data_IF_303811747207
#
_entry.id   IF_303811747207
#
_cell.length_a   1.000
_cell.length_b   1.000
_cell.length_c   1.000
_cell.angle_alpha   90.00
_cell.angle_beta   90.00
_cell.angle_gamma   90.00
#
_symmetry.space_group_name_H-M   'P 1'
#
loop_
_entity.id
_entity.type
_entity.pdbx_description
1 polymer ?
#
# COMPACT_ATOMS: atom_id res chain seq x y z
N UNK A 1 -4.48 -1.82 -12.98
CA UNK A 1 -3.35 -0.76 -11.69
C UNK A 1 -3.96 0.30 -12.01
N UNK A 2 -4.43 1.40 -12.96
CA UNK A 2 -4.37 2.37 -13.41
C UNK A 2 -5.89 2.86 -12.82
N UNK A 3 -6.43 1.98 -13.58
CA UNK A 3 -8.06 1.88 -12.75
C UNK A 3 -8.83 1.89 -11.86
N UNK A 4 -7.51 0.82 -10.69
CA UNK A 4 -8.10 0.85 -9.46
C UNK A 4 -7.34 2.41 -8.95
N UNK A 5 -6.28 2.86 -9.06
CA UNK A 5 -6.11 4.40 -8.61
C UNK A 5 -6.62 5.17 -9.19
N UNK A 6 -7.78 5.19 -10.04
CA UNK A 6 -8.63 5.95 -10.64
C UNK A 6 -9.99 6.27 -9.39
N UNK A 7 -10.34 4.56 -9.76
CA UNK A 7 -11.62 4.40 -8.39
C UNK A 7 -11.15 4.93 -6.73
N UNK A 8 -10.46 4.37 -6.41
CA UNK A 8 -9.79 4.94 -5.12
C UNK A 8 -9.95 6.58 -4.75
N UNK A 9 -9.47 7.47 -6.26
CA UNK A 9 -9.16 8.63 -6.22
C UNK A 9 -10.68 9.46 -6.26
N UNK A 10 -11.61 8.97 -6.83
CA UNK A 10 -12.96 9.00 -7.16
C UNK A 10 -13.91 8.63 -5.86
N UNK A 11 -13.51 7.47 -5.59
CA UNK A 11 -13.96 7.51 -4.16
C UNK A 11 -13.40 7.84 -2.82
N UNK A 12 -12.51 8.35 -2.83
CA UNK A 12 -12.14 9.73 -1.85
C UNK A 12 -12.74 10.79 -2.43
N UNK A 13 -12.98 11.90 -3.58
CA UNK A 13 -13.56 12.80 -3.77
C UNK A 13 -15.05 12.67 -3.56
N UNK A 14 -15.39 11.32 -3.50
CA UNK A 14 -17.01 11.54 -3.22
C UNK A 14 -17.24 10.89 -1.48
N UNK A 15 -16.80 10.90 -0.87
CA UNK A 15 -16.24 10.75 0.79
C UNK A 15 -16.82 8.78 0.82
N UNK A 16 -16.51 8.55 -0.09
CA UNK A 16 -17.02 6.48 0.19
C UNK A 16 -15.95 5.84 0.91
N UNK A 17 -15.88 6.06 1.94
CA UNK A 17 -14.54 5.80 2.88
C UNK A 17 -14.50 4.40 2.89
N UNK A 18 -15.48 3.55 2.90
CA UNK A 18 -15.36 1.87 3.09
C UNK A 18 -14.34 1.46 1.78
N UNK A 19 -14.82 2.17 0.67
CA UNK A 19 -14.72 1.46 -0.92
C UNK A 19 -12.76 2.22 -0.96
N UNK A 20 -12.27 3.84 0.17
CA UNK A 20 -11.12 4.31 -0.03
C UNK A 20 -10.50 3.07 0.86
N UNK A 21 -10.95 2.64 1.94
CA UNK A 21 -10.05 1.91 2.88
C UNK A 21 -10.19 0.48 1.85
N UNK A 22 -11.29 -0.57 1.22
CA UNK A 22 -11.13 -1.50 0.47
C UNK A 22 -9.68 -1.80 -0.97
N UNK A 23 -9.97 -0.28 -1.73
CA UNK A 23 -8.88 -0.31 -2.71
C UNK A 23 -7.56 0.14 -2.16
N UNK A 24 -7.30 0.64 -1.09
CA UNK A 24 -6.22 0.92 -0.81
C UNK A 24 -5.51 -0.20 0.14
N UNK A 25 -6.72 -1.15 0.49
CA UNK A 25 -5.94 -2.29 0.92
C UNK A 25 -5.33 -3.21 -0.55
N UNK A 26 -6.06 -3.06 -1.20
CA UNK A 26 -6.07 -4.04 -2.55
C UNK A 26 -4.94 -3.34 -3.23
N UNK A 27 -4.52 -2.11 -3.35
CA UNK A 27 -3.18 -1.26 -3.89
C UNK A 27 -1.94 -1.84 -3.05
N UNK A 28 -2.39 -1.90 -2.01
CA UNK A 28 -0.68 -2.23 -1.12
C UNK A 28 -0.14 -3.25 -1.79
N UNK A 29 -1.35 -4.52 -1.50
CA UNK A 29 -1.41 -5.94 -2.03
C UNK A 29 -0.18 -5.59 -3.02
N UNK A 30 -0.74 -5.24 -4.07
CA UNK A 30 -0.31 -5.16 -5.50
C UNK A 30 1.15 -4.73 -5.48
N UNK A 31 1.24 -3.75 -4.51
CA UNK A 31 2.61 -2.65 -4.99
C UNK A 31 3.48 -3.82 -4.01
N UNK A 32 2.77 -4.49 -2.68
CA UNK A 32 4.02 -5.29 -2.50
C UNK A 32 4.20 -6.18 -3.20
N UNK A 33 3.32 -6.74 -3.82
CA UNK A 33 3.89 -8.09 -4.80
C UNK A 33 4.59 -8.07 -5.83
N UNK A 34 4.76 -6.32 -6.43
CA UNK A 34 5.44 -6.32 -7.61
C UNK A 34 6.67 -5.48 -7.23
N UNK A 35 6.56 -5.19 -5.82
CA UNK A 35 8.11 -5.17 -5.27
C UNK A 35 9.02 -6.49 -4.82
N UNK A 36 8.18 -7.20 -4.33
CA UNK A 36 9.16 -8.74 -4.36
C UNK A 36 9.01 -8.92 -5.77
N UNK A 37 8.41 -8.86 -6.59
CA UNK A 37 9.12 -9.29 -8.10
C UNK A 37 9.65 -8.60 -8.88
N UNK A 38 9.90 -7.11 -8.16
CA UNK A 38 11.25 -6.07 -8.91
C UNK A 38 12.44 -6.36 -8.16
N UNK A 39 14.04 -6.15 -8.78
CA UNK A 39 14.73 -5.40 -8.72
C UNK A 39 14.91 -4.36 -7.41
N UNK A 40 14.00 -4.30 -7.04
CA UNK A 40 13.94 -3.09 -6.07
C UNK A 40 13.66 -3.91 -4.28
N UNK A 41 15.61 -3.30 -3.82
CA UNK A 41 15.55 -4.14 -2.42
C UNK A 41 16.31 -5.42 -2.69
N UNK A 42 17.02 -6.34 -1.71
CA UNK A 42 17.28 -7.43 -1.52
C UNK A 42 18.99 -7.85 -2.32
N UNK A 43 19.85 -6.45 -2.78
CA UNK A 43 20.65 -6.80 -3.39
C UNK A 43 20.34 -6.86 -4.91
N UNK A 44 19.15 -6.16 -5.25
CA UNK A 44 18.57 -6.15 -7.01
C UNK A 44 18.07 -8.17 -7.46
N UNK A 45 18.02 -8.71 -6.32
CA UNK A 45 17.15 -10.34 -6.36
C UNK A 45 15.48 -10.29 -6.06
N UNK A 46 14.84 -10.15 -7.13
CA UNK A 46 13.55 -10.30 -6.96
C UNK A 46 13.37 -11.52 -6.27
N UNK A 47 12.27 -12.11 -5.97
CA UNK A 47 11.78 -13.34 -5.31
C UNK A 47 10.57 -13.95 -6.19
N UNK A 48 10.96 -15.47 -5.95
CA UNK A 48 10.06 -16.36 -7.02
C UNK A 48 8.50 -16.27 -6.90
N UNK A 49 7.76 -16.21 -7.80
CA UNK A 49 6.18 -15.99 -7.64
C UNK A 49 5.80 -17.31 -7.32
N UNK A 50 6.33 -18.17 -6.81
CA UNK A 50 5.27 -19.30 -6.24
C UNK A 50 5.65 -18.99 -4.32
N UNK A 51 6.47 -18.29 -3.87
CA UNK A 51 6.68 -17.49 -2.73
C UNK A 51 5.86 -16.78 -2.05
N UNK A 52 5.78 -15.87 -3.25
CA UNK A 52 4.60 -14.43 -3.13
C UNK A 52 3.35 -15.03 -3.09
N UNK A 53 3.23 -15.97 -3.99
CA UNK A 53 1.47 -16.24 -4.26
C UNK A 53 1.29 -17.21 -2.98
N UNK A 54 1.63 -18.06 -2.09
CA UNK A 54 1.42 -18.77 -0.53
C UNK A 54 1.83 -17.52 0.52
N UNK A 55 1.47 -15.97 -0.32
CA UNK A 55 1.56 -15.23 0.85
C UNK A 55 -0.26 -14.89 0.63
N UNK A 56 -1.32 -15.51 1.20
CA UNK A 56 -2.42 -14.91 0.83
C UNK A 56 -3.03 -13.57 1.42
N UNK A 57 -2.16 -12.88 2.37
CA UNK A 57 -2.57 -11.71 3.24
C UNK A 57 -1.63 -10.39 3.10
N UNK A 58 -2.20 -9.31 2.88
CA UNK A 58 -1.22 -7.92 2.83
C UNK A 58 -0.23 -7.78 3.77
N UNK A 59 -0.78 -8.26 4.99
CA UNK A 59 0.57 -8.15 6.57
C UNK A 59 1.52 -9.62 5.86
N UNK A 60 1.05 -10.48 5.41
CA UNK A 60 2.27 -11.89 5.08
C UNK A 60 2.97 -11.41 4.21
N UNK A 61 2.39 -10.49 2.70
CA UNK A 61 3.57 -9.87 2.16
C UNK A 61 4.27 -9.04 2.84
N UNK A 62 3.91 -7.88 3.53
CA UNK A 62 4.62 -6.98 4.22
C UNK A 62 5.95 -7.74 5.10
N UNK A 63 5.53 -8.68 6.05
CA UNK A 63 6.25 -9.20 6.46
C UNK A 63 7.07 -9.79 5.90
N UNK A 64 7.10 -10.49 4.69
CA UNK A 64 8.17 -11.45 4.00
C UNK A 64 8.80 -10.17 3.18
N UNK A 65 8.30 -8.94 2.91
CA UNK A 65 9.17 -8.07 2.18
C UNK A 65 9.81 -7.45 3.42
N UNK A 66 9.72 -7.14 4.27
CA UNK A 66 10.74 -6.27 5.78
C UNK A 66 11.66 -7.58 5.81
N UNK A 67 11.17 -8.97 6.06
CA UNK A 67 12.03 -9.63 6.31
C UNK A 67 13.03 -10.23 4.65
N UNK A 68 12.89 -10.03 3.80
CA UNK A 68 13.74 -10.21 2.65
C UNK A 68 14.67 -8.58 2.60
N UNK A 69 14.68 -7.63 3.06
CA UNK A 69 14.68 -6.41 3.19
C UNK A 69 15.12 -5.63 1.71
N UNK A 70 13.09 -5.63 1.08
CA UNK A 70 12.49 -5.26 0.18
C UNK A 70 11.67 -3.77 0.93
N UNK A 71 11.64 -4.00 2.04
CA UNK A 71 10.60 -2.65 3.16
C UNK A 71 12.02 -2.44 3.74
N UNK A 72 12.03 -1.26 4.51
CA UNK A 72 12.92 -1.04 5.73
C UNK A 72 11.40 -0.45 7.06
N UNK A 73 12.12 -0.62 8.29
CA UNK A 73 10.66 -1.01 8.82
C UNK A 73 9.96 0.36 9.22
N UNK A 74 10.16 1.43 8.93
CA UNK A 74 9.11 2.93 9.34
C UNK A 74 7.67 2.39 8.33
N UNK A 75 8.25 2.04 6.89
CA UNK A 75 7.09 2.11 5.98
C UNK A 75 6.55 0.22 6.07
N UNK A 76 6.95 -0.26 7.02
CA UNK A 76 6.70 -1.54 7.17
C UNK A 76 5.42 -1.41 8.85
N UNK A 77 6.10 -0.67 9.34
CA UNK A 77 4.89 -0.06 10.40
C UNK A 77 4.00 0.87 10.10
N UNK A 78 4.56 1.75 9.17
CA UNK A 78 2.92 2.40 8.64
C UNK A 78 2.16 1.33 7.83
N UNK A 79 2.47 0.58 6.94
CA UNK A 79 1.58 -1.14 6.71
C UNK A 79 0.59 -1.22 7.70
N UNK A 80 1.64 -1.60 8.80
CA UNK A 80 0.55 -2.78 9.99
C UNK A 80 -0.21 -1.71 10.68
N UNK A 81 -0.01 -0.44 10.61
CA UNK A 81 -0.98 0.70 11.50
C UNK A 81 -2.03 0.89 10.89
N UNK A 82 -1.83 1.11 9.45
CA UNK A 82 -3.01 1.02 8.24
C UNK A 82 -4.28 -0.46 8.51
N UNK A 83 -3.69 -1.05 8.70
CA UNK A 83 -4.47 -3.05 8.27
C UNK A 83 -4.81 -2.90 9.95
N UNK A 84 -4.24 -2.28 11.43
CA UNK A 84 -4.68 -1.85 12.34
C UNK A 84 -6.21 -1.24 12.36
N UNK A 85 -6.12 -0.32 12.00
CA UNK A 85 -7.07 1.18 11.89
C UNK A 85 -7.97 0.50 10.98
N UNK A 86 -7.86 -0.21 10.01
CA UNK A 86 -8.78 -0.65 8.95
C UNK A 86 -9.54 -1.73 9.73
N UNK A 87 -8.75 -2.85 10.32
CA UNK A 87 -9.86 -4.10 10.99
C UNK A 87 -10.74 -3.34 12.60
N UNK A 88 -9.87 -2.23 13.46
CA UNK A 88 -10.87 -1.69 14.36
C UNK A 88 -11.86 -1.00 13.60
N UNK A 89 -11.61 -0.57 12.71
CA UNK A 89 -13.18 0.58 12.33
C UNK A 89 -13.96 0.02 11.71
N UNK A 90 -13.33 -1.41 10.63
CA UNK A 90 -14.25 -2.00 9.83
C UNK A 90 -15.48 -2.72 11.23
N UNK A 91 -14.73 -3.42 12.09
CA UNK A 91 -15.36 -3.89 12.73
C UNK A 91 -15.98 -3.35 14.02
N UNK A 92 -15.54 -1.83 14.44
CA UNK A 92 -16.31 -1.02 15.23
C UNK A 92 -17.85 -0.82 14.71
N UNK A 93 -17.91 -0.36 13.14
CA UNK A 93 -18.67 0.22 12.04
C UNK A 93 -19.96 -0.70 12.26
N UNK A 94 -19.51 -2.19 12.36
CA UNK A 94 -20.69 -3.57 12.50
C UNK A 94 -21.03 -3.46 13.43
N UNK A 95 -20.44 -3.00 14.70
CA UNK A 95 -20.96 -2.87 16.56
C UNK A 95 -21.75 -1.93 16.02
N UNK A 96 -21.64 -0.62 15.41
CA UNK A 96 -22.40 0.41 15.64
C UNK A 96 -21.50 1.38 16.35
N UNK A 97 -20.60 0.82 16.93
CA UNK A 97 -19.58 1.49 17.97
C UNK A 97 -19.24 3.08 17.86
N UNK A 98 -18.80 3.08 15.87
CA UNK A 98 -18.25 4.18 15.19
C UNK A 98 -19.03 4.82 13.96
N UNK A 99 -19.16 6.07 13.76
CA UNK A 99 -20.05 6.68 13.12
C UNK A 99 -19.13 6.41 11.21
N UNK A 100 -19.52 6.75 10.08
CA UNK A 100 -19.36 6.45 9.19
C UNK A 100 -17.95 7.50 8.98
N UNK A 101 -18.41 8.46 9.41
CA UNK A 101 -17.43 10.02 9.36
C UNK A 101 -15.92 9.42 9.74
N UNK A 102 -15.78 8.87 10.98
CA UNK A 102 -14.48 8.01 11.36
C UNK A 102 -13.73 7.61 10.79
N UNK A 103 -14.41 6.42 9.01
CA UNK A 103 -13.33 5.54 8.14
C UNK A 103 -12.34 6.95 7.76
N UNK A 104 -12.62 7.64 7.24
CA UNK A 104 -12.05 9.02 6.90
C UNK A 104 -10.53 9.00 7.63
N UNK A 105 -10.33 8.93 9.29
CA UNK A 105 -9.09 8.60 9.54
C UNK A 105 -8.05 7.49 9.56
N UNK A 106 -8.61 6.57 8.84
CA UNK A 106 -7.97 5.31 8.60
C UNK A 106 -7.51 5.68 6.92
N UNK A 107 -8.27 6.32 6.20
CA UNK A 107 -7.44 7.02 4.99
C UNK A 107 -6.45 7.65 5.21
N UNK A 108 -6.05 8.28 5.93
CA UNK A 108 -5.23 9.66 6.50
C UNK A 108 -3.82 8.87 6.13
N UNK A 109 -3.00 9.99 4.89
CA UNK A 109 -1.80 9.16 4.45
C UNK A 109 -1.56 7.94 3.80
N UNK A 110 -2.95 7.57 3.16
CA UNK A 110 -3.01 5.89 2.61
C UNK A 110 -2.46 6.52 1.25
N UNK A 111 -2.59 7.22 0.27
CA UNK A 111 -1.95 8.08 -0.60
C UNK A 111 -0.05 8.08 -0.94
N UNK A 112 0.39 8.71 0.14
CA UNK A 112 1.42 8.85 0.47
C UNK A 112 2.50 7.37 0.71
N UNK A 113 1.39 6.83 1.37
CA UNK A 113 2.27 5.00 1.75
C UNK A 113 1.87 4.42 0.59
N UNK A 114 1.18 4.44 -0.30
CA UNK A 114 0.84 3.91 -1.50
C UNK A 114 2.02 4.49 -2.26
N UNK A 115 2.28 5.41 -2.67
CA UNK A 115 3.55 6.49 -3.32
C UNK A 115 5.03 5.91 -2.63
N UNK A 116 5.08 5.94 -1.55
CA UNK A 116 6.32 5.71 -0.69
C UNK A 116 7.13 4.04 -1.34
N UNK A 117 5.41 3.31 -1.14
CA UNK A 117 6.00 1.64 -1.86
C UNK A 117 6.23 1.87 -3.38
N UNK A 118 5.67 2.89 -3.77
CA UNK A 118 5.61 2.35 -5.76
C UNK A 118 7.04 2.80 -6.01
N UNK A 119 7.79 3.98 -5.23
CA UNK A 119 9.19 3.99 -5.59
C UNK A 119 10.21 3.50 -5.12
N UNK A 120 10.07 2.13 -4.60
CA UNK A 120 10.94 1.53 -4.47
C UNK A 120 11.32 0.42 -4.97
N UNK A 121 9.96 0.28 -6.68
CA UNK A 121 10.73 -0.62 -7.44
C UNK A 121 10.06 -0.35 -8.94
N UNK A 122 9.67 1.08 -8.83
CA UNK A 122 9.77 2.07 -9.96
C UNK A 122 9.97 3.27 -9.42
N UNK A 123 11.42 3.51 -9.40
CA UNK A 123 12.24 4.86 -9.08
C UNK A 123 11.95 5.40 -10.02
N UNK A 124 11.24 6.45 -9.80
CA UNK A 124 10.76 8.13 -10.88
C UNK A 124 12.08 8.56 -11.19
N UNK A 125 12.94 8.30 -11.98
CA UNK A 125 14.20 9.28 -12.24
C UNK A 125 13.53 10.50 -13.27
N UNK A 126 13.46 11.42 -12.96
CA UNK A 126 13.27 12.61 -13.19
C UNK A 126 15.09 12.66 -14.22
N UNK A 127 14.87 12.53 -15.37
CA UNK A 127 16.11 12.73 -16.32
C UNK A 127 16.71 14.14 -15.45
N UNK A 128 17.70 13.62 -15.86
CA UNK A 128 18.94 15.21 -15.99
C UNK A 128 17.74 16.40 -16.48
N UNK A 129 17.77 17.55 -15.37
CA UNK A 129 16.82 18.56 -16.43
C UNK A 129 17.97 18.90 -17.25
N UNK A 130 17.23 19.49 -18.22
CA UNK A 130 18.03 19.68 -19.71
C UNK A 130 18.98 21.40 -18.99
N UNK A 131 20.05 21.29 -18.94
CA UNK A 131 20.74 22.24 -18.72
C UNK A 131 21.13 23.01 -19.88
N UNK A 132 19.66 24.16 -19.58
CA UNK A 132 19.66 24.83 -20.72
C UNK A 132 21.35 25.58 -21.13
N UNK A 133 21.95 25.13 -22.04
CA UNK A 133 23.12 25.57 -22.43
C UNK A 133 23.52 26.89 -22.05
#
# INVERSE_FOLDING_TARGET
>A
MWKLIKLQLRAKRKECWLEVIDLTYILLEIELRLLLTSKGGNQNVPLSRNKIDQQEYLMSLASLAKNKKFLNYSLWKKIVNFNKKRKDTIHGLAQGRISYTKLKDVCENTTELIHDIRNLWLPIIYGEGETLQ
#
